data_IF_582920657478
#
_entry.id   IF_582920657478
#
_cell.length_a   1.000
_cell.length_b   1.000
_cell.length_c   1.000
_cell.angle_alpha   90.00
_cell.angle_beta   90.00
_cell.angle_gamma   90.00
#
_symmetry.space_group_name_H-M   'P 1'
#
loop_
_entity.id
_entity.type
_entity.pdbx_description
1 polymer ?
#
# COMPACT_ATOMS: atom_id res chain seq x y z
N UNK A 1 -72.27 -8.29 24.39
CA UNK A 1 -71.44 -8.82 25.22
C UNK A 1 -69.86 -7.94 24.51
N UNK A 2 -69.86 -7.01 25.17
CA UNK A 2 -68.63 -6.54 25.18
C UNK A 2 -67.14 -6.14 24.85
N UNK A 3 -66.33 -6.28 24.10
CA UNK A 3 -64.83 -6.62 24.25
C UNK A 3 -64.17 -5.98 24.79
N UNK A 4 -62.73 -7.07 25.59
CA UNK A 4 -62.48 -6.54 26.94
C UNK A 4 -60.84 -6.53 26.26
N UNK A 5 -60.57 -5.03 25.23
CA UNK A 5 -59.42 -4.79 25.31
C UNK A 5 -58.87 -4.03 26.19
N UNK A 6 -57.90 -4.75 26.92
CA UNK A 6 -56.90 -3.27 28.09
C UNK A 6 -55.88 -3.78 28.29
N UNK A 7 -55.13 -3.52 27.07
CA UNK A 7 -53.70 -3.29 27.54
C UNK A 7 -53.46 -2.54 28.69
N UNK A 8 -53.21 -2.52 29.58
CA UNK A 8 -52.64 -1.78 30.68
C UNK A 8 -51.15 -1.70 30.74
N UNK A 9 -50.64 -1.61 29.43
CA UNK A 9 -49.09 -0.41 29.70
C UNK A 9 -49.09 0.70 29.69
N UNK A 10 -48.78 1.39 31.49
CA UNK A 10 -49.14 2.84 31.55
C UNK A 10 -47.73 3.23 30.81
N UNK A 11 -47.98 3.90 29.60
CA UNK A 11 -46.11 4.56 29.52
C UNK A 11 -45.59 5.65 30.46
N UNK A 12 -44.49 5.26 31.20
CA UNK A 12 -43.35 5.86 31.52
C UNK A 12 -43.04 6.88 30.33
N UNK A 13 -42.69 7.80 30.80
CA UNK A 13 -42.44 8.97 29.64
C UNK A 13 -40.68 8.66 29.76
N UNK A 14 -40.12 8.14 28.41
CA UNK A 14 -38.94 8.21 28.11
C UNK A 14 -38.07 9.52 28.76
N UNK A 15 -37.28 9.06 28.99
CA UNK A 15 -35.99 10.31 29.86
C UNK A 15 -35.56 10.30 28.39
N UNK A 16 -35.45 12.44 28.46
CA UNK A 16 -34.48 12.90 27.49
C UNK A 16 -33.45 12.07 27.23
N UNK A 17 -32.54 11.71 26.18
CA UNK A 17 -31.32 11.39 25.81
C UNK A 17 -30.28 12.68 25.59
N UNK A 18 -29.40 12.89 26.39
CA UNK A 18 -28.48 13.92 26.39
C UNK A 18 -28.07 14.30 24.41
N UNK A 19 -27.83 15.04 23.97
CA UNK A 19 -27.69 15.48 22.60
C UNK A 19 -26.43 14.53 22.33
N UNK A 20 -25.67 14.10 23.36
CA UNK A 20 -24.03 13.89 23.30
C UNK A 20 -24.65 12.03 22.53
N UNK A 21 -25.25 11.49 23.05
CA UNK A 21 -25.63 10.10 22.87
C UNK A 21 -26.17 9.80 21.49
N UNK A 22 -26.45 10.93 20.91
CA UNK A 22 -26.86 11.49 19.06
C UNK A 22 -25.53 11.13 18.49
N UNK A 23 -24.72 12.13 19.12
CA UNK A 23 -23.23 11.94 18.65
C UNK A 23 -22.28 11.06 18.66
N UNK A 24 -22.37 10.43 19.67
CA UNK A 24 -21.89 8.89 20.12
C UNK A 24 -22.87 7.89 18.91
N UNK A 25 -23.81 7.73 18.95
CA UNK A 25 -24.85 7.11 17.85
C UNK A 25 -24.32 7.02 16.52
N UNK A 26 -23.56 8.01 15.78
CA UNK A 26 -23.52 9.14 14.52
C UNK A 26 -21.87 8.36 14.40
N UNK A 27 -20.94 8.82 15.48
CA UNK A 27 -19.84 8.14 15.67
C UNK A 27 -20.16 6.05 15.95
N UNK A 28 -20.42 5.67 16.59
CA UNK A 28 -20.59 4.44 16.54
C UNK A 28 -21.43 3.55 15.45
N UNK A 29 -21.21 4.54 14.48
CA UNK A 29 -22.82 3.90 13.26
C UNK A 29 -21.43 4.26 12.42
N UNK A 30 -20.60 5.25 12.05
CA UNK A 30 -19.38 4.97 10.83
C UNK A 30 -18.01 4.22 11.50
N UNK A 31 -18.06 3.76 12.76
CA UNK A 31 -16.92 2.73 13.08
C UNK A 31 -17.84 1.67 12.65
N UNK A 32 -19.33 0.96 13.27
CA UNK A 32 -19.79 -0.30 12.59
C UNK A 32 -19.93 -0.33 11.19
N UNK A 33 -20.14 0.73 10.71
CA UNK A 33 -20.01 0.46 9.04
C UNK A 33 -18.48 0.18 8.37
N UNK A 34 -18.13 0.57 9.33
CA UNK A 34 -16.34 0.10 8.66
C UNK A 34 -15.84 -1.13 9.38
N UNK A 35 -16.47 -1.75 10.46
CA UNK A 35 -15.82 -2.76 11.29
C UNK A 35 -16.76 -4.00 10.80
N UNK A 36 -18.47 -4.11 10.38
CA UNK A 36 -19.39 -4.90 10.16
C UNK A 36 -20.67 -4.02 9.37
N UNK A 37 -20.77 -4.20 8.10
CA UNK A 37 -21.68 -3.72 7.37
C UNK A 37 -22.69 -4.89 7.54
N UNK A 38 -22.68 -5.88 8.36
CA UNK A 38 -23.71 -6.67 8.59
C UNK A 38 -25.25 -6.58 9.60
N UNK A 39 -24.21 -6.19 10.79
CA UNK A 39 -24.78 -5.47 11.92
C UNK A 39 -25.86 -4.49 12.01
N UNK A 40 -25.64 -3.44 10.71
CA UNK A 40 -26.74 -1.82 11.02
C UNK A 40 -27.20 -3.15 9.79
N UNK A 41 -27.57 -3.43 8.89
CA UNK A 41 -28.67 -3.88 8.22
C UNK A 41 -29.98 -4.53 8.85
N UNK A 42 -29.71 -5.22 10.18
CA UNK A 42 -30.46 -5.85 10.97
C UNK A 42 -31.13 -4.51 11.46
N UNK A 43 -31.23 -3.47 11.64
CA UNK A 43 -31.31 -2.22 12.68
C UNK A 43 -32.50 -2.11 11.91
N UNK A 44 -32.50 -1.71 10.74
CA UNK A 44 -34.13 -0.90 9.57
C UNK A 44 -35.16 -2.04 10.10
N UNK A 45 -34.95 -3.38 11.08
CA UNK A 45 -35.78 -3.94 10.82
C UNK A 45 -36.93 -4.24 12.23
N UNK A 46 -36.35 -3.17 12.74
CA UNK A 46 -36.84 -2.50 14.62
C UNK A 46 -37.19 -1.33 14.33
N UNK A 47 -38.72 -0.77 15.08
CA UNK A 47 -38.78 0.32 15.97
C UNK A 47 -37.83 0.64 16.03
N UNK A 48 -37.43 2.28 16.10
CA UNK A 48 -36.54 2.76 16.48
C UNK A 48 -36.66 3.37 18.17
N UNK A 49 -37.95 3.37 18.63
CA UNK A 49 -37.98 3.60 19.58
C UNK A 49 -38.32 2.43 20.39
N UNK A 50 -38.13 1.24 20.32
CA UNK A 50 -38.09 0.13 21.03
C UNK A 50 -37.03 -0.60 21.25
N UNK A 51 -36.98 -1.20 22.49
CA UNK A 51 -35.85 -1.61 23.86
C UNK A 51 -35.06 -2.42 22.96
N UNK A 52 -35.43 -3.45 22.19
CA UNK A 52 -34.95 -4.21 20.84
C UNK A 52 -34.00 -3.85 19.93
N UNK A 53 -34.10 -2.20 19.67
CA UNK A 53 -33.53 -1.71 18.68
C UNK A 53 -32.39 -1.25 19.35
N UNK A 54 -32.52 -0.59 20.42
CA UNK A 54 -31.22 -0.25 21.63
C UNK A 54 -30.65 -0.93 21.85
N UNK A 55 -30.81 -2.63 21.94
CA UNK A 55 -30.00 -3.37 22.28
C UNK A 55 -29.12 -3.81 21.42
N UNK A 56 -29.77 -3.65 19.99
CA UNK A 56 -28.87 -3.87 18.96
C UNK A 56 -27.40 -2.44 19.15
N UNK A 57 -28.11 -1.63 19.47
CA UNK A 57 -27.30 -0.38 19.11
C UNK A 57 -26.28 -0.52 19.76
N UNK A 58 -26.65 -0.76 21.44
CA UNK A 58 -25.89 -1.21 22.48
C UNK A 58 -24.88 -2.08 22.25
N UNK A 59 -24.86 -3.09 21.40
CA UNK A 59 -23.97 -4.22 21.38
C UNK A 59 -23.23 -3.94 19.85
N UNK A 60 -23.33 -3.38 19.21
CA UNK A 60 -22.55 -2.71 17.61
C UNK A 60 -21.79 -1.62 18.47
N UNK A 61 -22.20 -0.62 19.14
CA UNK A 61 -21.57 0.50 19.59
C UNK A 61 -20.23 -0.45 20.50
N UNK A 62 -20.32 -1.32 21.76
CA UNK A 62 -19.85 -1.92 22.34
C UNK A 62 -18.56 -2.97 21.47
N UNK A 63 -19.41 -3.46 20.01
CA UNK A 63 -18.32 -4.19 19.41
C UNK A 63 -17.35 -3.46 19.06
N UNK A 64 -18.00 -2.34 18.56
CA UNK A 64 -16.97 -1.17 17.55
C UNK A 64 -15.84 -0.45 18.41
N UNK A 65 -16.25 0.00 19.51
CA UNK A 65 -15.45 0.41 20.99
C UNK A 65 -14.43 -0.65 21.19
N UNK A 66 -14.74 -1.98 21.28
CA UNK A 66 -13.75 -3.17 21.81
C UNK A 66 -12.97 -3.00 20.33
N UNK A 67 -13.20 -2.83 19.33
CA UNK A 67 -12.15 -2.97 17.66
C UNK A 67 -11.13 -2.12 18.45
N UNK A 68 -12.15 -0.64 18.25
CA UNK A 68 -11.40 0.46 18.48
C UNK A 68 -10.20 0.90 19.31
N UNK A 69 -10.52 0.43 20.71
CA UNK A 69 -9.71 0.19 22.01
C UNK A 69 -8.56 -0.89 21.41
N UNK A 70 -9.37 -1.94 20.99
CA UNK A 70 -7.62 -3.10 21.23
C UNK A 70 -7.15 -3.24 20.07
N UNK A 71 -7.28 -2.43 19.19
CA UNK A 71 -7.66 -2.50 17.61
C UNK A 71 -5.95 -2.59 17.27
N UNK A 72 -4.88 -2.18 18.57
CA UNK A 72 -3.21 -1.86 18.20
C UNK A 72 -2.98 -3.31 19.21
N UNK A 73 -3.37 -3.80 19.73
CA UNK A 73 -3.21 -5.47 20.95
C UNK A 73 -3.60 -5.92 19.90
N UNK A 74 -4.92 -6.58 19.09
CA UNK A 74 -5.31 -7.30 18.20
C UNK A 74 -4.11 -7.33 16.96
N UNK A 75 -3.67 -6.11 16.75
CA UNK A 75 -2.82 -5.91 15.56
C UNK A 75 -1.26 -6.63 16.26
N UNK A 76 -1.23 -6.32 17.01
CA UNK A 76 -0.04 -6.76 17.99
C UNK A 76 0.41 -8.45 18.20
N UNK A 77 -1.13 -8.77 18.42
CA UNK A 77 -0.97 -10.47 18.41
C UNK A 77 -1.08 -11.15 17.21
N UNK A 78 -2.07 -10.72 16.07
CA UNK A 78 -2.18 -10.89 14.68
C UNK A 78 -0.69 -10.79 14.30
N UNK A 79 0.06 -9.89 14.40
CA UNK A 79 1.14 -9.82 13.88
C UNK A 79 2.38 -10.76 13.53
N UNK A 80 3.36 -11.40 12.76
CA UNK A 80 3.56 -12.17 12.75
C UNK A 80 5.05 -11.85 13.49
N UNK A 81 5.27 -13.35 14.03
CA UNK A 81 6.43 -13.19 14.98
C UNK A 81 7.70 -12.45 13.95
N UNK A 82 8.00 -12.10 12.64
CA UNK A 82 8.67 -11.56 11.79
C UNK A 82 8.50 -10.30 11.53
N UNK A 83 9.83 -9.40 11.42
CA UNK A 83 9.47 -8.09 10.83
C UNK A 83 9.02 -8.00 9.48
N UNK A 84 7.61 -6.90 9.23
CA UNK A 84 6.60 -7.11 8.42
C UNK A 84 7.14 -5.72 7.45
N UNK A 85 7.13 -5.60 6.53
CA UNK A 85 7.41 -4.41 5.39
C UNK A 85 6.56 -3.93 4.78
N UNK A 86 5.35 -2.81 5.18
CA UNK A 86 4.04 -2.38 4.75
C UNK A 86 4.41 -2.02 3.33
N UNK A 87 3.63 -2.14 2.29
CA UNK A 87 3.76 -2.06 0.78
C UNK A 87 3.93 -0.48 0.33
N UNK A 88 3.45 0.55 0.81
CA UNK A 88 3.62 2.08 1.52
C UNK A 88 4.82 2.41 2.05
N UNK A 89 5.43 1.78 2.42
CA UNK A 89 7.00 1.90 3.19
C UNK A 89 8.19 1.38 1.65
N UNK A 90 7.68 1.19 0.88
CA UNK A 90 8.25 1.40 -0.65
C UNK A 90 8.78 2.29 -1.11
N UNK A 91 9.92 2.33 -2.28
CA UNK A 91 9.63 3.51 -2.29
C UNK A 91 9.28 4.71 -3.08
N UNK A 92 8.38 5.86 -3.00
CA UNK A 92 7.75 6.60 -3.36
C UNK A 92 7.75 6.47 -4.94
N UNK A 93 8.15 6.44 -5.59
CA UNK A 93 8.91 5.77 -7.49
C UNK A 93 7.80 4.72 -7.83
N UNK A 94 7.97 3.56 -6.67
CA UNK A 94 7.24 2.35 -6.83
C UNK A 94 6.21 2.37 -6.47
N UNK A 95 5.43 3.04 -5.64
CA UNK A 95 4.17 2.71 -4.59
C UNK A 95 3.31 3.86 -4.92
N UNK A 96 3.93 4.82 -5.31
CA UNK A 96 2.62 5.81 -5.68
C UNK A 96 1.88 5.28 -7.22
N UNK A 97 2.39 4.90 -8.09
CA UNK A 97 2.10 4.62 -9.92
C UNK A 97 1.20 2.89 -9.36
N UNK A 98 1.64 2.51 -8.29
CA UNK A 98 1.19 0.97 -8.29
C UNK A 98 -0.02 0.52 -7.45
N UNK A 99 0.01 1.60 -6.52
CA UNK A 99 -0.99 1.87 -5.21
C UNK A 99 -2.40 1.57 -6.16
N UNK A 100 -3.34 2.30 -7.06
CA UNK A 100 -4.29 2.44 -7.65
C UNK A 100 -4.62 1.02 -8.06
N UNK A 101 -3.37 0.28 -8.96
CA UNK A 101 -3.47 -1.59 -9.31
C UNK A 101 -3.42 -1.95 -8.26
N UNK A 102 -2.45 -1.98 -7.05
CA UNK A 102 -2.84 -2.76 -6.35
C UNK A 102 -4.18 -3.08 -5.40
N UNK A 103 -4.76 -1.80 -5.65
CA UNK A 103 -5.97 -1.66 -4.76
C UNK A 103 -7.46 -2.46 -5.50
N UNK A 104 -7.02 -2.90 -7.02
CA UNK A 104 -7.96 -3.34 -8.31
C UNK A 104 -7.10 -4.75 -8.10
N UNK A 105 -6.43 -5.07 -7.56
CA UNK A 105 -5.80 -6.68 -7.50
C UNK A 105 -5.12 -6.67 -8.88
N UNK A 106 -4.73 -5.86 -9.80
CA UNK A 106 -3.85 -5.74 -10.95
C UNK A 106 -2.07 -6.00 -10.27
N UNK A 107 -1.82 -6.91 -10.26
CA UNK A 107 -0.55 -7.02 -9.38
C UNK A 107 0.45 -7.02 -10.63
N UNK A 108 0.89 -7.59 -11.53
CA UNK A 108 0.70 -7.64 -12.62
C UNK A 108 1.66 -6.49 -13.26
N UNK A 109 0.33 -5.57 -13.34
CA UNK A 109 0.65 -3.66 -13.88
C UNK A 109 1.36 -2.75 -12.50
N UNK A 110 0.62 -3.59 -11.51
CA UNK A 110 1.35 -2.88 -10.62
C UNK A 110 2.71 -2.31 -10.51
N UNK A 111 3.54 -3.77 -10.51
CA UNK A 111 4.68 -4.30 -11.05
C UNK A 111 5.39 -3.07 -12.23
N UNK A 112 4.88 -3.37 -13.06
CA UNK A 112 4.80 -2.75 -14.48
C UNK A 112 5.18 -1.24 -14.17
N UNK A 113 4.21 -0.66 -13.72
CA UNK A 113 3.82 0.67 -13.69
C UNK A 113 4.79 1.09 -12.79
N UNK A 114 5.56 0.62 -11.67
CA UNK A 114 6.55 0.94 -11.09
C UNK A 114 7.78 0.75 -11.62
N UNK A 115 8.12 -0.26 -12.56
CA UNK A 115 9.29 -0.58 -13.34
C UNK A 115 9.47 0.64 -14.40
N UNK A 116 8.28 0.86 -14.95
CA UNK A 116 7.87 2.27 -15.91
C UNK A 116 8.54 3.57 -15.23
N UNK A 117 7.78 3.93 -13.97
CA UNK A 117 8.74 4.86 -13.31
C UNK A 117 9.93 5.11 -13.04
N UNK A 118 10.64 3.91 -12.44
CA UNK A 118 11.78 4.20 -12.16
C UNK A 118 12.76 4.14 -13.38
N UNK A 119 12.66 3.79 -14.33
CA UNK A 119 12.94 3.36 -15.54
C UNK A 119 12.93 5.26 -16.31
N UNK A 120 11.88 5.88 -15.80
CA UNK A 120 11.60 7.26 -16.50
C UNK A 120 12.37 7.95 -15.69
N UNK A 121 12.55 7.98 -14.38
CA UNK A 121 13.29 8.67 -13.23
C UNK A 121 14.93 8.23 -13.51
N UNK A 122 15.41 7.50 -13.61
CA UNK A 122 17.00 7.16 -14.63
C UNK A 122 17.04 7.72 -15.57
N UNK A 123 16.21 8.07 -16.57
CA UNK A 123 16.35 8.25 -18.16
C UNK A 123 16.32 10.06 -17.89
N UNK A 124 15.78 10.85 -17.08
CA UNK A 124 15.43 12.16 -16.36
C UNK A 124 16.90 12.38 -15.91
N UNK A 125 17.43 11.48 -14.82
CA UNK A 125 18.76 11.64 -13.96
C UNK A 125 19.44 12.00 -15.14
N UNK A 126 19.71 10.58 -16.35
CA UNK A 126 20.91 10.93 -17.04
C UNK A 126 20.86 11.65 -17.94
N UNK A 127 19.18 12.36 -18.17
CA UNK A 127 19.39 13.07 -19.58
C UNK A 127 18.90 12.43 -21.07
N UNK A 128 18.88 10.60 -20.85
CA UNK A 128 19.20 9.90 -22.25
C UNK A 128 17.83 9.11 -21.96
N UNK A 129 17.97 8.77 -23.37
CA UNK A 129 16.36 8.45 -24.04
C UNK A 129 16.90 7.87 -25.24
N UNK A 130 17.97 7.21 -25.44
CA UNK A 130 18.46 7.16 -26.94
C UNK A 130 18.30 5.54 -26.71
N UNK A 131 18.55 4.41 -25.70
CA UNK A 131 18.63 3.13 -25.60
C UNK A 131 17.90 2.83 -24.85
N UNK A 132 17.76 1.23 -24.55
CA UNK A 132 16.33 0.38 -23.99
C UNK A 132 16.92 0.52 -22.44
N UNK A 133 15.97 -0.05 -21.53
CA UNK A 133 16.09 0.08 -20.42
C UNK A 133 17.31 -0.52 -19.91
N UNK A 134 17.24 -2.04 -20.24
CA UNK A 134 18.33 -2.95 -19.51
C UNK A 134 19.91 -2.25 -20.30
N UNK A 135 19.97 -1.90 -21.65
CA UNK A 135 21.24 -0.87 -21.69
C UNK A 135 21.47 -0.05 -20.99
N UNK A 136 20.47 0.88 -20.37
CA UNK A 136 20.68 1.88 -19.79
C UNK A 136 20.70 2.08 -18.88
N UNK A 137 20.47 0.61 -18.12
CA UNK A 137 21.11 0.31 -16.37
C UNK A 137 22.19 0.29 -16.73
N UNK A 138 22.86 -0.81 -17.60
CA UNK A 138 24.09 -1.51 -18.14
C UNK A 138 25.77 -0.26 -18.17
N UNK A 139 25.02 0.60 -18.40
CA UNK A 139 25.83 1.57 -19.15
C UNK A 139 25.83 2.92 -18.06
N UNK A 140 24.61 3.11 -17.16
CA UNK A 140 24.59 3.79 -16.14
C UNK A 140 25.57 3.89 -15.30
N UNK A 141 25.43 2.34 -14.55
CA UNK A 141 26.32 1.64 -13.06
C UNK A 141 27.60 1.34 -14.00
N UNK A 142 28.27 1.72 -15.37
CA UNK A 142 29.10 1.17 -15.64
C UNK A 142 30.89 1.74 -14.73
N UNK A 143 31.91 0.89 -14.55
CA UNK A 143 32.81 1.64 -13.36
C UNK A 143 33.59 2.56 -14.74
N UNK A 144 33.56 2.28 -16.11
CA UNK A 144 34.34 2.99 -16.63
C UNK A 144 34.18 4.10 -16.66
N UNK A 145 34.89 5.51 -16.71
CA UNK A 145 35.06 6.67 -17.11
C UNK A 145 33.38 7.03 -17.88
N UNK A 146 32.58 8.05 -17.75
CA UNK A 146 31.81 8.34 -18.66
C UNK A 146 32.59 9.34 -19.87
N UNK A 147 31.64 9.07 -21.36
CA UNK A 147 31.85 9.56 -22.62
C UNK A 147 30.77 10.33 -23.34
N UNK A 148 31.20 11.08 -24.16
CA UNK A 148 30.29 11.72 -24.31
C UNK A 148 29.08 11.33 -25.02
N UNK A 149 28.22 12.05 -24.17
CA UNK A 149 26.53 11.65 -24.17
C UNK A 149 25.94 10.35 -23.29
N UNK A 150 26.80 10.26 -22.90
CA UNK A 150 26.78 8.91 -21.89
C UNK A 150 27.26 9.01 -20.65
N UNK A 151 26.66 9.71 -19.29
CA UNK A 151 27.05 10.14 -18.59
C UNK A 151 26.87 8.89 -17.74
N UNK A 152 27.26 8.71 -16.45
CA UNK A 152 27.51 7.60 -15.68
C UNK A 152 27.09 7.98 -14.25
N UNK A 153 26.70 6.99 -13.52
CA UNK A 153 25.99 6.81 -12.01
C UNK A 153 27.32 6.60 -11.18
N UNK A 154 27.48 7.21 -10.15
CA UNK A 154 28.11 7.27 -9.13
C UNK A 154 27.78 7.09 -7.88
N UNK A 155 28.31 5.74 -6.37
CA UNK A 155 28.16 5.88 -5.27
C UNK A 155 28.83 6.59 -4.69
N UNK A 156 28.63 7.59 -3.70
CA UNK A 156 29.69 8.29 -2.79
C UNK A 156 30.58 7.33 -2.24
N UNK A 157 31.84 7.75 -2.36
CA UNK A 157 32.67 7.08 -1.52
C UNK A 157 34.26 6.82 -2.14
N UNK A 158 35.26 5.91 -1.59
CA UNK A 158 36.61 5.80 -2.72
C UNK A 158 36.11 4.93 -3.38
N UNK A 159 36.85 5.21 -5.05
CA UNK A 159 36.21 3.94 -6.26
C UNK A 159 37.27 3.31 -6.27
N UNK A 160 38.67 3.52 -5.68
CA UNK A 160 39.47 2.57 -5.35
C UNK A 160 39.80 1.57 -4.41
N UNK A 161 38.21 1.04 -3.86
CA UNK A 161 37.57 0.63 -2.75
C UNK A 161 37.61 -1.05 -3.63
N UNK A 162 37.06 -2.13 -3.37
CA UNK A 162 37.11 -3.47 -3.85
C UNK A 162 35.67 -3.48 -3.33
N UNK A 163 35.04 -2.81 -1.92
CA UNK A 163 33.42 -2.76 -1.34
C UNK A 163 32.34 -1.25 -2.53
N UNK A 164 33.14 -0.87 -2.77
CA UNK A 164 32.74 0.87 -3.72
C UNK A 164 32.69 -0.10 -5.14
N UNK A 165 33.35 -1.04 -5.54
CA UNK A 165 33.45 -1.31 -7.15
C UNK A 165 32.36 -3.09 -7.11
N UNK A 166 32.05 -3.24 -6.22
CA UNK A 166 31.45 -4.44 -5.67
C UNK A 166 29.90 -4.17 -5.67
N UNK A 167 29.44 -2.98 -5.15
CA UNK A 167 28.45 -1.88 -5.04
C UNK A 167 28.18 -1.58 -6.42
N UNK A 168 29.15 -1.25 -7.00
CA UNK A 168 28.62 -0.48 -8.35
C UNK A 168 28.66 -1.81 -9.37
N UNK A 169 29.12 -2.38 -9.69
CA UNK A 169 28.89 -3.68 -10.47
C UNK A 169 27.41 -4.21 -10.03
N UNK A 170 27.36 -4.63 -8.56
CA UNK A 170 25.83 -5.05 -8.36
C UNK A 170 24.70 -3.94 -9.01
N UNK A 171 25.08 -3.00 -8.37
CA UNK A 171 23.57 -1.77 -8.90
C UNK A 171 23.53 -2.23 -10.74
N UNK A 172 24.63 -2.51 -11.12
CA UNK A 172 24.76 -2.66 -12.71
C UNK A 172 24.00 -3.87 -12.90
N UNK A 173 24.07 -5.19 -12.31
CA UNK A 173 23.76 -6.33 -13.10
C UNK A 173 22.08 -6.89 -12.02
N UNK A 174 21.96 -6.16 -10.79
CA UNK A 174 20.91 -5.98 -10.33
C UNK A 174 19.66 -5.12 -11.41
N UNK A 175 20.12 -4.05 -11.28
CA UNK A 175 18.92 -3.19 -12.37
C UNK A 175 18.83 -3.42 -13.44
N UNK A 176 19.89 -3.93 -14.64
CA UNK A 176 19.47 -4.62 -15.20
C UNK A 176 18.54 -6.07 -15.46
N UNK A 177 18.66 -6.72 -14.67
CA UNK A 177 18.48 -7.97 -14.55
C UNK A 177 16.89 -7.73 -13.78
N UNK A 178 16.65 -6.86 -12.84
CA UNK A 178 15.35 -6.23 -12.61
C UNK A 178 14.67 -5.85 -14.24
N UNK A 179 14.74 -5.26 -14.50
CA UNK A 179 14.04 -4.78 -16.35
C UNK A 179 13.72 -5.98 -17.06
N UNK A 180 15.30 -6.79 -17.39
CA UNK A 180 14.88 -7.92 -18.07
C UNK A 180 14.27 -8.95 -17.78
N UNK A 181 14.44 -9.01 -16.43
CA UNK A 181 13.53 -10.31 -15.82
C UNK A 181 12.24 -10.47 -15.19
N UNK A 182 12.30 -9.10 -14.79
CA UNK A 182 10.81 -8.83 -13.89
C UNK A 182 9.82 -7.89 -14.90
N UNK A 183 10.53 -7.01 -15.39
CA UNK A 183 9.21 -5.93 -16.11
C UNK A 183 9.37 -6.69 -17.62
N UNK A 184 10.29 -7.18 -18.34
CA UNK A 184 9.82 -7.19 -19.63
C UNK A 184 8.76 -8.57 -19.69
N UNK A 185 8.60 -9.35 -18.59
CA UNK A 185 8.06 -10.49 -18.51
C UNK A 185 6.60 -9.94 -18.20
N UNK A 186 6.23 -8.90 -17.33
CA UNK A 186 5.17 -8.34 -17.12
C UNK A 186 4.69 -7.43 -18.34
N UNK A 187 5.14 -7.05 -18.80
CA UNK A 187 5.10 -6.00 -20.20
C UNK A 187 4.83 -6.93 -21.45
N UNK A 188 5.60 -8.42 -21.95
CA UNK A 188 5.38 -9.21 -22.87
C UNK A 188 4.48 -10.22 -22.62
N UNK A 189 3.80 -10.42 -21.77
CA UNK A 189 2.77 -11.80 -21.01
C UNK A 189 1.50 -11.35 -21.30
N UNK A 190 0.61 -11.88 -22.09
CA UNK A 190 -1.05 -11.25 -21.43
C UNK A 190 -1.22 -11.23 -20.40
N UNK A 191 -0.88 -12.07 -19.51
CA UNK A 191 -1.30 -12.92 -18.01
C UNK A 191 -0.26 -13.58 -17.49
N UNK A 192 0.22 -13.32 -16.36
CA UNK A 192 1.42 -13.83 -15.84
C UNK A 192 1.20 -14.17 -14.06
N UNK A 193 1.28 -15.64 -14.35
CA UNK A 193 0.41 -16.25 -12.47
C UNK A 193 1.33 -15.39 -11.56
N UNK A 194 1.80 -14.08 -11.27
CA UNK A 194 1.94 -14.03 -9.99
C UNK A 194 1.25 -14.11 -8.29
N UNK A 195 1.42 -14.51 -7.41
CA UNK A 195 1.28 -14.10 -6.28
C UNK A 195 1.26 -12.99 -5.73
N UNK A 196 0.39 -12.20 -4.75
CA UNK A 196 0.53 -11.08 -4.07
C UNK A 196 2.10 -10.45 -3.67
N UNK A 197 2.81 -11.99 -3.32
CA UNK A 197 3.94 -12.46 -2.47
C UNK A 197 4.77 -11.90 -3.30
N UNK A 198 4.93 -12.81 -4.42
CA UNK A 198 6.20 -12.35 -5.68
C UNK A 198 5.74 -11.16 -6.32
N UNK A 199 5.27 -10.58 -6.37
CA UNK A 199 4.44 -9.20 -7.11
C UNK A 199 4.92 -8.30 -6.05
N UNK A 200 4.86 -8.21 -4.83
CA UNK A 200 5.53 -7.36 -3.53
C UNK A 200 7.02 -7.17 -3.67
N UNK A 201 7.39 -8.91 -3.87
CA UNK A 201 9.21 -9.20 -3.48
C UNK A 201 9.99 -8.33 -4.86
N UNK A 202 8.96 -8.00 -6.19
CA UNK A 202 8.89 -7.55 -7.45
C UNK A 202 8.99 -5.78 -7.49
N UNK A 203 8.26 -5.84 -6.77
CA UNK A 203 8.51 -4.37 -6.26
C UNK A 203 9.46 -3.87 -5.41
N UNK A 204 9.24 -4.53 -4.24
CA UNK A 204 10.90 -4.10 -3.30
C UNK A 204 12.20 -4.43 -4.31
N UNK A 205 12.37 -5.19 -5.09
CA UNK A 205 13.42 -4.70 -5.95
C UNK A 205 13.95 -3.46 -6.44
N UNK A 206 12.81 -3.26 -7.22
CA UNK A 206 12.46 -2.00 -8.06
C UNK A 206 12.60 -0.88 -7.12
N UNK A 207 12.36 -0.51 -5.65
CA UNK A 207 12.55 -0.08 -4.36
C UNK A 207 14.06 -0.12 -4.41
N UNK A 208 14.49 -1.12 -4.28
CA UNK A 208 16.14 -0.98 -4.07
C UNK A 208 16.55 -0.07 -5.38
N UNK A 209 16.32 -0.38 -6.74
CA UNK A 209 16.95 0.24 -7.80
C UNK A 209 16.45 1.43 -7.91
N UNK A 210 15.42 2.26 -7.00
CA UNK A 210 14.69 3.48 -7.10
C UNK A 210 15.76 3.90 -6.04
N UNK A 211 16.24 3.90 -4.92
CA UNK A 211 16.79 4.33 -3.85
C UNK A 211 18.12 4.50 -4.13
N UNK A 212 19.15 3.41 -5.25
CA UNK A 212 20.06 3.28 -5.82
C UNK A 212 20.74 4.90 -6.70
N UNK A 213 19.31 4.83 -7.43
CA UNK A 213 19.47 5.90 -8.50
C UNK A 213 19.37 7.29 -8.06
N UNK A 214 18.68 7.33 -7.33
CA UNK A 214 18.12 8.43 -6.25
C UNK A 214 19.60 8.67 -5.43
N UNK A 215 20.21 7.95 -4.58
CA UNK A 215 21.59 8.49 -3.84
C UNK A 215 22.58 8.58 -4.71
N UNK A 216 22.79 8.20 -5.85
CA UNK A 216 24.14 7.88 -6.91
C UNK A 216 23.92 9.52 -7.54
N UNK A 217 25.44 10.25 -7.77
CA UNK A 217 25.43 11.49 -8.72
C UNK A 217 25.96 11.12 -9.78
N UNK A 218 25.56 11.86 -10.69
CA UNK A 218 26.25 11.85 -12.25
C UNK A 218 27.33 12.36 -12.78
N UNK A 219 27.79 11.50 -13.14
CA UNK A 219 29.21 12.00 -13.67
C UNK A 219 29.17 12.05 -15.19
N UNK A 220 29.77 13.64 -15.97
CA UNK A 220 29.53 13.28 -17.35
C UNK A 220 31.20 13.53 -17.69
N UNK A 221 31.42 13.30 -18.86
CA UNK A 221 32.63 13.62 -19.50
C UNK A 221 33.19 15.21 -19.35
N UNK A 222 34.38 15.79 -18.71
CA UNK A 222 34.95 16.61 -19.02
C UNK A 222 35.18 16.83 -20.40
#
# INVERSE_FOLDING_TARGET
>A
MEAANADQTGGMPWPDWPQDLVIELVRARKIVEVCDQHALSELNQYNSEGLAYWQLVRLAVTEALGHARHADDVDAFLRPKSPAIGADALHLWVWEPAAPLWAAEAHQDAVLAAARVVNRRLQLKLGRHDIGEMDLCMQSFDPKPPTEGKPRLRFDGDVDTPTWRARQDGAKYLSAGAFLGIRNLAAHEEQVTWTQQEALEYMATFSVVARWIEECTVETAT
#
